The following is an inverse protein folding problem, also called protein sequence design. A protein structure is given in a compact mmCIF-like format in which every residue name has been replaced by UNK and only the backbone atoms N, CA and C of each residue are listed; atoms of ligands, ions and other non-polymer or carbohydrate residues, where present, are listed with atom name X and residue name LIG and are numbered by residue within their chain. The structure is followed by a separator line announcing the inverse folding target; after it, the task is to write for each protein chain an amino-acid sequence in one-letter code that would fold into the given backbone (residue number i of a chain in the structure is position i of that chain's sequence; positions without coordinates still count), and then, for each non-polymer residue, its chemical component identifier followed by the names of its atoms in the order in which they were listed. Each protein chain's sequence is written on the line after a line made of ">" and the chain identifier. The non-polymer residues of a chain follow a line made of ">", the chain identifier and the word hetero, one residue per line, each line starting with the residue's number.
data_IF_439274482836
#
_entry.id   IF_439274482836
#
_cell.length_a   1.000
_cell.length_b   1.000
_cell.length_c   1.000
_cell.angle_alpha   90.00
_cell.angle_beta   90.00
_cell.angle_gamma   90.00
#
_symmetry.space_group_name_H-M   'P 1'
#
loop_
_entity.id
_entity.type
_entity.pdbx_description
1 polymer ?
#
# COMPACT_ATOMS: atom_id res chain seq x y z
N UNK A 1 4.50 -19.67 9.73
CA UNK A 1 2.89 -20.37 9.27
C UNK A 1 3.16 -18.96 8.12
N UNK A 2 2.26 -19.11 7.01
CA UNK A 2 1.63 -17.87 6.14
C UNK A 2 0.22 -18.05 6.54
N UNK A 3 -0.24 -18.78 6.88
CA UNK A 3 -2.06 -18.89 6.64
C UNK A 3 -2.39 -19.22 7.95
N UNK A 4 -2.32 -20.50 8.30
CA UNK A 4 -2.63 -21.40 9.63
C UNK A 4 -1.90 -21.55 10.83
N UNK A 5 -1.25 -20.89 11.50
CA UNK A 5 -0.88 -20.91 12.52
C UNK A 5 -1.69 -21.38 13.86
N UNK A 6 -0.99 -22.57 14.54
CA UNK A 6 -2.08 -23.16 15.45
C UNK A 6 -2.26 -22.33 17.03
N UNK A 7 -1.51 -21.54 17.11
CA UNK A 7 -0.91 -20.59 17.67
C UNK A 7 -2.15 -19.12 17.46
N UNK A 8 -2.24 -19.04 16.65
CA UNK A 8 -3.57 -17.88 15.71
C UNK A 8 -4.62 -17.88 16.71
N UNK A 9 -4.95 -16.68 17.18
CA UNK A 9 -6.62 -16.69 18.03
C UNK A 9 -7.37 -16.31 17.10
N UNK A 10 -8.64 -18.08 16.42
CA UNK A 10 -9.28 -17.71 15.35
C UNK A 10 -10.46 -17.88 15.73
N UNK A 11 -10.74 -18.07 16.89
CA UNK A 11 -12.36 -17.12 17.64
C UNK A 11 -11.55 -15.76 18.15
N UNK A 12 -13.10 -15.47 18.14
CA UNK A 12 -12.49 -13.46 18.82
C UNK A 12 -13.61 -14.16 20.31
N UNK A 13 -12.76 -12.86 20.92
CA UNK A 13 -13.50 -12.91 22.54
C UNK A 13 -14.43 -11.83 22.64
N UNK A 14 -14.88 -12.54 23.66
CA UNK A 14 -16.14 -11.45 23.90
C UNK A 14 -15.96 -10.28 24.30
N UNK A 15 -16.39 -8.88 24.16
CA UNK A 15 -16.04 -7.74 24.29
C UNK A 15 -16.80 -6.91 25.48
N UNK A 16 -17.90 -7.78 25.65
CA UNK A 16 -18.88 -7.17 27.07
C UNK A 16 -19.56 -6.46 26.44
N UNK A 17 -19.67 -6.00 24.98
CA UNK A 17 -20.49 -4.86 24.25
C UNK A 17 -21.88 -5.93 24.22
N UNK A 18 -23.03 -4.76 24.05
CA UNK A 18 -24.49 -5.27 23.46
C UNK A 18 -24.51 -5.65 22.20
N UNK A 19 -25.01 -6.67 21.60
CA UNK A 19 -25.21 -7.41 20.64
C UNK A 19 -24.93 -8.72 20.16
N UNK A 20 -24.80 -9.53 18.91
CA UNK A 20 -23.92 -10.83 18.88
C UNK A 20 -22.69 -10.14 18.90
N UNK A 21 -22.22 -10.99 19.81
CA UNK A 21 -20.78 -11.03 19.54
C UNK A 21 -20.50 -11.60 18.69
N UNK A 22 -19.17 -11.47 17.76
CA UNK A 22 -18.45 -11.90 16.84
C UNK A 22 -17.55 -13.51 17.06
N UNK A 23 -18.01 -14.39 16.16
CA UNK A 23 -17.35 -15.56 16.26
C UNK A 23 -16.18 -15.85 15.61
N UNK A 24 -15.69 -14.97 14.85
CA UNK A 24 -14.60 -14.95 14.30
C UNK A 24 -13.31 -13.75 14.77
N UNK A 25 -12.47 -13.71 15.05
CA UNK A 25 -11.00 -12.68 15.03
C UNK A 25 -10.77 -11.92 14.10
N UNK A 26 -10.41 -10.88 14.46
CA UNK A 26 -9.96 -9.96 13.04
C UNK A 26 -8.77 -11.06 12.16
N UNK A 27 -8.07 -11.73 13.15
CA UNK A 27 -7.01 -12.37 11.94
C UNK A 27 -7.69 -13.29 11.19
N UNK A 28 -8.71 -14.03 12.22
CA UNK A 28 -9.19 -15.30 11.23
C UNK A 28 -9.63 -14.65 9.98
N UNK A 29 -10.55 -13.41 10.12
CA UNK A 29 -10.91 -12.86 8.89
C UNK A 29 -10.22 -12.45 7.79
N UNK A 30 -8.78 -11.94 8.44
CA UNK A 30 -7.58 -11.79 7.38
C UNK A 30 -7.04 -12.65 6.95
N UNK A 31 -6.37 -13.75 7.37
CA UNK A 31 -6.39 -14.84 7.07
C UNK A 31 -6.86 -15.32 6.04
N UNK A 32 -8.64 -15.50 5.67
CA UNK A 32 -9.64 -15.76 4.92
C UNK A 32 -9.13 -15.03 3.59
N UNK A 33 -9.25 -13.47 3.94
CA UNK A 33 -9.14 -12.54 2.41
C UNK A 33 -7.65 -12.59 1.88
N UNK A 34 -6.47 -12.88 3.04
CA UNK A 34 -5.38 -12.96 2.11
C UNK A 34 -4.77 -14.43 1.25
N UNK A 35 -6.07 -15.50 1.80
CA UNK A 35 -6.15 -16.72 0.91
C UNK A 35 -6.98 -16.18 -0.25
N UNK A 36 -8.15 -15.51 -0.02
CA UNK A 36 -8.95 -15.39 -1.14
C UNK A 36 -8.14 -14.76 -2.26
N UNK A 37 -7.24 -13.66 -2.11
CA UNK A 37 -6.66 -12.98 -2.95
C UNK A 37 -5.43 -13.86 -3.26
N UNK A 38 -4.94 -14.57 -2.84
CA UNK A 38 -3.62 -15.72 -3.53
C UNK A 38 -3.99 -16.86 -4.06
N UNK A 39 -5.15 -16.72 -4.46
CA UNK A 39 -5.68 -18.24 -5.10
C UNK A 39 -6.65 -17.37 -6.31
N UNK A 40 -7.29 -16.21 -5.74
CA UNK A 40 -7.77 -15.47 -6.84
C UNK A 40 -9.33 -15.91 -6.52
N UNK A 41 -9.50 -16.56 -5.52
CA UNK A 41 -11.06 -17.50 -5.31
C UNK A 41 -12.35 -15.70 -4.95
N UNK A 42 -13.39 -16.85 -5.09
CA UNK A 42 -14.70 -15.99 -4.78
C UNK A 42 -14.81 -16.19 -3.22
N UNK A 43 -15.68 -15.25 -2.56
CA UNK A 43 -15.91 -15.18 -1.15
C UNK A 43 -16.46 -16.62 -1.11
N UNK A 44 -17.39 -17.23 -1.95
CA UNK A 44 -17.45 -18.49 -1.18
C UNK A 44 -17.02 -19.98 -1.62
N UNK A 45 -15.98 -19.66 -2.40
CA UNK A 45 -15.14 -20.47 -2.74
C UNK A 45 -14.26 -20.62 -1.43
N UNK A 46 -13.55 -19.45 -1.05
CA UNK A 46 -12.90 -19.56 -0.01
C UNK A 46 -13.29 -19.98 1.07
N UNK A 47 -14.85 -20.16 1.67
CA UNK A 47 -15.22 -20.74 2.87
C UNK A 47 -14.85 -22.06 2.90
N UNK A 48 -15.29 -22.61 1.55
CA UNK A 48 -14.72 -24.18 1.54
C UNK A 48 -13.28 -24.53 1.54
N UNK A 49 -12.77 -23.68 0.91
CA UNK A 49 -11.23 -23.73 0.46
C UNK A 49 -10.39 -23.81 1.79
N UNK A 50 -10.99 -23.25 2.44
CA UNK A 50 -10.23 -22.37 4.16
C UNK A 50 -10.89 -23.93 5.17
N UNK A 51 -11.96 -24.65 4.79
CA UNK A 51 -12.31 -25.29 5.87
C UNK A 51 -11.25 -26.91 5.25
N UNK A 52 -11.05 -26.88 4.14
CA UNK A 52 -10.50 -28.27 3.40
C UNK A 52 -8.97 -27.87 4.63
N UNK A 53 -8.33 -26.61 4.34
CA UNK A 53 -6.77 -26.27 4.56
C UNK A 53 -6.92 -26.59 6.49
N UNK A 54 -8.36 -26.57 6.75
CA UNK A 54 -7.95 -26.22 7.78
C UNK A 54 -8.46 -27.57 8.75
N UNK A 55 -8.86 -28.70 7.87
CA UNK A 55 -8.89 -30.21 8.26
C UNK A 55 -7.61 -30.75 7.63
N UNK A 56 -6.73 -30.35 6.78
CA UNK A 56 -5.82 -30.92 6.38
C UNK A 56 -4.69 -30.76 7.57
N UNK A 57 -4.72 -29.47 8.06
CA UNK A 57 -3.92 -29.26 9.00
C UNK A 57 -4.11 -29.91 10.65
N UNK A 58 -4.98 -30.49 10.33
CA UNK A 58 -5.54 -31.01 11.93
C UNK A 58 -6.26 -30.04 12.66
N UNK A 59 -6.60 -29.02 12.60
CA UNK A 59 -7.14 -27.84 13.40
C UNK A 59 -8.27 -28.13 13.81
N UNK A 60 -9.01 -28.14 14.91
CA UNK A 60 -10.47 -27.95 15.54
C UNK A 60 -11.24 -26.42 15.16
N UNK A 61 -11.40 -25.94 14.08
CA UNK A 61 -11.55 -24.83 13.97
C UNK A 61 -12.51 -24.69 12.70
N UNK A 62 -13.23 -24.06 12.61
CA UNK A 62 -14.35 -23.53 11.74
C UNK A 62 -13.66 -22.43 10.63
N UNK A 63 -14.46 -22.72 9.18
CA UNK A 63 -14.46 -21.40 8.58
C UNK A 63 -15.39 -20.24 8.23
N UNK A 64 -15.40 -19.58 8.53
CA UNK A 64 -16.38 -18.24 8.23
C UNK A 64 -16.72 -18.56 7.04
N UNK A 65 -18.50 -18.26 7.00
CA UNK A 65 -19.24 -18.56 5.66
C UNK A 65 -18.76 -17.12 4.98
N UNK A 66 -19.07 -17.30 3.66
CA UNK A 66 -19.43 -15.98 2.46
C UNK A 66 -19.61 -14.78 3.20
N UNK A 67 -20.92 -14.90 3.83
CA UNK A 67 -21.70 -13.55 4.40
C UNK A 67 -20.97 -13.35 5.49
N UNK A 68 -20.04 -13.64 6.01
CA UNK A 68 -19.63 -13.41 7.40
C UNK A 68 -18.22 -12.32 6.96
N UNK A 69 -17.63 -13.20 5.89
CA UNK A 69 -16.29 -12.28 5.08
C UNK A 69 -17.07 -11.31 4.42
N UNK A 70 -17.73 -11.17 3.71
CA UNK A 70 -18.38 -10.09 3.07
C UNK A 70 -18.82 -8.61 4.03
N UNK A 71 -19.54 -9.21 5.21
CA UNK A 71 -19.67 -8.26 6.16
C UNK A 71 -19.27 -7.81 6.78
N UNK A 72 -17.35 -8.50 7.05
CA UNK A 72 -16.82 -8.39 7.52
C UNK A 72 -15.28 -7.36 6.89
N UNK A 73 -15.63 -8.01 5.83
CA UNK A 73 -14.73 -7.30 4.70
C UNK A 73 -14.58 -5.54 4.66
N UNK A 74 -16.30 -5.24 5.02
CA UNK A 74 -16.09 -3.73 5.64
C UNK A 74 -15.80 -3.01 6.36
N UNK A 75 -15.47 -3.49 7.57
CA UNK A 75 -15.13 -2.79 8.70
C UNK A 75 -13.68 -3.12 9.23
N UNK A 76 -13.42 -4.28 8.71
CA UNK A 76 -12.01 -5.06 9.52
C UNK A 76 -10.83 -4.19 9.00
N UNK A 77 -9.52 -3.67 9.93
CA UNK A 77 -8.75 -3.10 10.31
C UNK A 77 -7.63 -4.27 9.95
N UNK A 78 -7.05 -4.10 8.58
CA UNK A 78 -6.41 -5.04 8.06
C UNK A 78 -4.87 -4.20 8.74
N UNK A 79 -4.13 -5.92 9.70
CA UNK A 79 -2.82 -4.94 9.86
C UNK A 79 -1.73 -5.50 8.82
N UNK A 80 -0.96 -4.36 8.32
CA UNK A 80 0.32 -4.54 7.43
C UNK A 80 1.37 -4.61 8.41
N UNK A 81 1.81 -5.96 8.95
CA UNK A 81 2.92 -6.11 9.78
C UNK A 81 4.27 -5.68 8.79
N UNK A 82 5.38 -5.01 9.45
CA UNK A 82 6.85 -5.04 8.65
C UNK A 82 7.64 -4.86 9.79
N UNK A 83 8.84 -4.52 9.42
CA UNK A 83 10.05 -4.37 10.53
C UNK A 83 10.37 -3.30 11.03
N UNK A 84 10.18 -2.96 12.12
CA UNK A 84 10.86 -1.11 12.39
C UNK A 84 12.19 -1.66 12.20
N UNK A 85 12.38 -0.15 11.42
CA UNK A 85 13.72 0.04 10.94
C UNK A 85 14.33 1.12 12.48
N UNK A 86 15.76 0.37 12.97
CA UNK A 86 16.44 1.50 13.87
C UNK A 86 17.67 2.48 13.20
N UNK A 87 17.75 2.22 11.71
CA UNK A 87 18.64 3.47 11.24
C UNK A 87 17.81 4.29 10.08
N UNK A 88 16.84 4.83 10.67
CA UNK A 88 15.95 5.75 9.62
C UNK A 88 15.60 5.18 8.47
N UNK A 89 14.50 6.06 7.83
CA UNK A 89 13.80 5.21 6.57
C UNK A 89 13.89 6.23 5.63
N UNK A 90 14.22 5.51 4.60
CA UNK A 90 14.22 5.74 3.31
C UNK A 90 13.29 5.46 1.96
N UNK A 91 12.33 6.05 2.34
CA UNK A 91 10.81 6.29 2.08
C UNK A 91 10.58 6.40 0.31
N UNK A 92 10.45 5.83 -0.83
CA UNK A 92 10.10 5.64 -1.11
C UNK A 92 8.40 5.97 -2.15
N UNK A 93 8.07 6.81 -2.39
CA UNK A 93 6.66 7.09 -2.43
C UNK A 93 6.17 7.31 -3.91
N UNK A 94 5.06 6.85 -4.30
CA UNK A 94 4.38 6.83 -5.78
C UNK A 94 2.89 6.51 -5.52
N UNK A 95 2.30 6.52 -6.83
CA UNK A 95 0.88 6.50 -7.19
C UNK A 95 0.52 5.30 -8.38
N UNK A 96 0.08 4.49 -8.58
CA UNK A 96 -0.75 3.59 -9.74
C UNK A 96 -2.55 4.08 -9.79
N UNK A 97 -2.81 3.65 -10.69
CA UNK A 97 -3.91 3.01 -11.04
C UNK A 97 -4.73 2.32 -11.04
N UNK A 98 -5.82 1.71 -10.57
CA UNK A 98 -6.33 0.48 -10.26
C UNK A 98 -7.31 0.37 -10.96
N UNK A 99 -7.94 -0.54 -11.80
CA UNK A 99 -9.44 -0.76 -12.21
C UNK A 99 -10.30 -1.85 -11.29
N UNK A 100 -11.37 -1.26 -11.27
CA UNK A 100 -12.46 -1.90 -9.99
C UNK A 100 -13.55 -2.75 -11.10
N UNK A 101 -14.83 -3.31 -10.00
CA UNK A 101 -15.44 -3.56 -10.89
C UNK A 101 -16.96 -2.50 -10.74
N UNK A 102 -17.71 -2.44 -12.78
CA UNK A 102 -18.57 -1.47 -12.24
C UNK A 102 -17.89 0.15 -12.60
N UNK A 103 -16.39 -0.04 -13.36
CA UNK A 103 -15.97 1.34 -13.60
C UNK A 103 -16.35 1.91 -15.07
N UNK A 104 -17.22 1.52 -15.19
CA UNK A 104 -18.00 2.30 -16.27
C UNK A 104 -17.97 1.45 -18.26
N UNK A 105 -16.67 0.53 -17.94
CA UNK A 105 -16.21 0.30 -19.21
C UNK A 105 -17.05 0.30 -20.20
N UNK A 106 -17.89 -0.51 -19.90
CA UNK A 106 -19.47 -1.57 -20.84
C UNK A 106 -20.18 0.27 -21.46
N UNK A 107 -20.46 0.88 -20.17
CA UNK A 107 -21.82 2.85 -20.70
C UNK A 107 -20.51 3.09 -21.44
N UNK A 108 -19.90 3.38 -21.49
CA UNK A 108 -18.29 4.29 -21.83
C UNK A 108 -18.52 3.49 -23.74
N UNK A 109 -17.85 1.96 -23.68
CA UNK A 109 -18.16 1.32 -24.68
C UNK A 109 -19.74 1.49 -25.64
N UNK A 110 -20.87 1.52 -24.72
CA UNK A 110 -22.01 1.83 -25.46
C UNK A 110 -22.69 3.05 -25.45
N UNK A 111 -22.09 4.32 -24.90
CA UNK A 111 -22.68 6.00 -25.04
C UNK A 111 -21.46 6.59 -25.19
N UNK A 112 -20.65 6.07 -25.85
CA UNK A 112 -19.16 7.26 -26.22
C UNK A 112 -18.29 7.49 -25.57
N UNK A 113 -17.36 8.73 -25.71
CA UNK A 113 -16.48 9.43 -24.82
C UNK A 113 -16.78 10.42 -23.82
N UNK A 114 -18.31 11.07 -23.78
CA UNK A 114 -18.50 11.31 -22.74
C UNK A 114 -18.51 10.66 -21.41
N UNK A 115 -18.53 9.57 -21.33
CA UNK A 115 -18.66 8.71 -20.14
C UNK A 115 -17.20 8.24 -19.78
N UNK A 116 -16.65 9.36 -18.90
CA UNK A 116 -15.46 8.68 -18.16
C UNK A 116 -14.97 7.73 -17.51
N UNK A 117 -14.56 6.98 -17.69
CA UNK A 117 -13.83 5.68 -17.28
C UNK A 117 -13.75 6.12 -15.34
N UNK A 118 -13.88 5.36 -14.57
CA UNK A 118 -13.72 5.36 -13.49
C UNK A 118 -12.65 4.84 -13.07
N UNK A 119 -11.49 4.88 -12.30
CA UNK A 119 -10.38 3.87 -11.70
C UNK A 119 -9.95 4.60 -10.16
N UNK A 120 -9.57 3.30 -9.44
CA UNK A 120 -9.02 4.05 -8.09
C UNK A 120 -7.13 4.71 -8.21
N UNK A 121 -7.14 5.26 -7.53
CA UNK A 121 -5.69 5.49 -7.18
C UNK A 121 -5.03 4.81 -5.80
N UNK A 122 -3.95 4.10 -5.86
CA UNK A 122 -3.65 3.69 -5.35
C UNK A 122 -1.89 4.32 -5.24
N UNK A 123 -1.89 4.82 -3.95
CA UNK A 123 -0.44 5.80 -3.17
C UNK A 123 0.02 4.62 -2.07
N UNK A 124 1.29 4.60 -2.44
CA UNK A 124 2.18 3.79 -1.20
C UNK A 124 3.11 4.32 -1.47
N UNK A 125 3.86 4.30 -0.07
CA UNK A 125 5.06 4.23 0.65
C UNK A 125 5.79 2.98 0.78
N UNK A 126 6.83 2.50 0.13
CA UNK A 126 7.71 1.54 0.21
C UNK A 126 9.26 1.77 0.93
N UNK A 127 9.61 1.39 1.60
CA UNK A 127 11.27 1.25 2.45
C UNK A 127 12.18 0.97 1.08
N UNK A 128 12.73 1.41 0.70
CA UNK A 128 13.99 1.32 0.07
C UNK A 128 15.34 0.10 0.39
N UNK A 129 15.46 -0.40 1.65
CA UNK A 129 16.33 -0.93 2.60
C UNK A 129 15.46 -2.58 2.17
N UNK A 130 14.42 -2.21 2.94
CA UNK A 130 13.49 -3.53 3.19
C UNK A 130 12.43 -4.22 1.83
N UNK A 131 12.34 -3.22 1.25
CA UNK A 131 11.07 -2.75 0.24
C UNK A 131 9.70 -3.34 0.73
N UNK A 132 9.67 -3.44 2.22
CA UNK A 132 8.61 -3.25 2.97
C UNK A 132 8.03 -2.06 2.70
N UNK A 133 5.84 -2.57 2.28
CA UNK A 133 4.93 -1.35 2.21
C UNK A 133 4.72 -0.99 3.68
N UNK A 134 4.86 0.24 3.83
CA UNK A 134 4.97 1.27 5.29
C UNK A 134 3.59 1.68 5.18
N UNK A 135 3.46 2.25 4.33
CA UNK A 135 2.07 3.04 3.98
C UNK A 135 1.32 3.08 2.91
N UNK A 136 -0.13 2.84 3.08
CA UNK A 136 -0.57 2.47 1.52
C UNK A 136 -1.93 3.54 1.50
N UNK A 137 -2.78 4.20 0.60
CA UNK A 137 -3.77 5.22 1.03
C UNK A 137 -4.32 4.69 -1.05
N UNK A 138 -5.40 4.57 -0.67
CA UNK A 138 -6.88 4.18 -1.88
C UNK A 138 -7.67 4.94 -1.96
N UNK A 139 -7.51 6.12 -2.90
CA UNK A 139 -8.04 7.35 -3.19
C UNK A 139 -9.34 6.98 -4.63
N UNK A 140 -10.28 7.91 -4.93
CA UNK A 140 -10.75 8.24 -6.17
C UNK A 140 -9.77 9.00 -6.63
N UNK A 141 -10.35 8.57 -8.37
CA UNK A 141 -9.37 9.65 -9.14
C UNK A 141 -8.60 10.72 -9.60
N UNK A 142 -9.53 11.80 -8.72
CA UNK A 142 -9.94 13.34 -8.63
C UNK A 142 -8.97 13.70 -7.62
N UNK A 143 -8.36 12.66 -6.69
CA UNK A 143 -7.34 12.97 -5.75
C UNK A 143 -6.09 13.35 -6.07
N UNK A 144 -5.44 14.31 -6.26
CA UNK A 144 -3.67 14.74 -6.53
C UNK A 144 -2.98 13.93 -5.89
N UNK A 145 -1.63 13.46 -6.23
CA UNK A 145 -0.85 12.61 -5.58
C UNK A 145 -0.19 13.44 -3.93
N UNK A 146 -0.51 14.67 -4.39
CA UNK A 146 0.47 15.50 -3.64
C UNK A 146 -0.18 15.89 -1.98
N UNK A 147 -1.87 15.78 -2.60
CA UNK A 147 -2.46 15.58 -0.91
C UNK A 147 -2.48 14.94 -0.76
N UNK A 148 -2.06 13.41 -1.20
CA UNK A 148 -2.13 12.04 -0.21
C UNK A 148 -0.55 11.74 0.81
N UNK A 149 0.17 12.82 0.63
CA UNK A 149 1.72 12.46 0.90
C UNK A 149 1.55 12.39 2.97
N UNK A 150 0.71 13.77 3.20
CA UNK A 150 0.68 13.99 4.83
C UNK A 150 -0.20 12.70 5.16
N UNK A 151 -0.92 11.72 4.72
CA UNK A 151 -1.75 10.90 5.61
C UNK A 151 -0.69 9.45 5.35
N UNK A 152 -0.17 9.04 4.34
CA UNK A 152 0.69 8.53 4.16
C UNK A 152 1.90 8.30 4.99
N UNK A 153 2.44 9.75 5.39
CA UNK A 153 3.58 9.82 6.23
C UNK A 153 3.09 9.80 7.76
N UNK A 154 1.73 10.14 7.83
CA UNK A 154 1.03 10.36 9.48
C UNK A 154 0.78 8.29 9.81
N UNK A 155 0.47 7.59 8.77
CA UNK A 155 0.74 6.03 9.17
C UNK A 155 1.82 5.43 9.80
N UNK A 156 3.47 6.64 9.20
CA UNK A 156 5.13 5.82 10.11
C UNK A 156 4.83 6.11 11.54
N UNK A 157 4.98 5.67 12.45
CA UNK A 157 4.83 5.94 13.79
C UNK A 157 6.59 7.06 13.76
N UNK A 158 6.02 7.95 15.06
CA UNK A 158 6.71 9.14 14.97
C UNK A 158 8.07 8.39 15.78
N UNK A 159 7.97 7.26 16.62
CA UNK A 159 9.33 7.16 17.11
C UNK A 159 10.21 6.08 15.73
N UNK A 160 9.77 6.19 14.83
CA UNK A 160 10.39 5.77 13.47
C UNK A 160 10.90 6.71 12.45
N UNK A 161 12.16 6.59 12.62
CA UNK A 161 12.90 7.81 11.66
C UNK A 161 12.88 7.95 10.38
N UNK A 162 12.73 9.13 9.77
CA UNK A 162 12.36 9.00 7.95
C UNK A 162 13.95 9.92 7.69
N UNK A 163 14.99 9.33 7.24
CA UNK A 163 15.92 9.88 7.12
C UNK A 163 15.46 10.83 5.27
N UNK A 164 14.87 10.21 4.44
CA UNK A 164 14.59 10.90 3.09
C UNK A 164 13.36 9.97 2.54
N UNK A 165 12.77 10.80 2.11
CA UNK A 165 11.69 10.81 0.83
C UNK A 165 11.56 11.11 -0.62
N UNK A 166 11.96 9.39 -1.33
CA UNK A 166 11.78 9.75 -2.96
C UNK A 166 10.89 10.00 -3.61
N UNK A 167 10.16 11.11 -4.19
CA UNK A 167 8.80 10.78 -5.09
C UNK A 167 9.41 11.54 -6.24
N UNK A 168 8.55 11.74 -7.02
CA UNK A 168 8.52 12.31 -8.41
C UNK A 168 8.03 13.34 -8.54
N UNK A 169 8.08 14.64 -9.45
CA UNK A 169 7.90 15.91 -9.68
C UNK A 169 6.60 16.63 -9.31
N UNK A 170 5.30 15.63 -9.44
CA UNK A 170 4.01 15.78 -9.25
C UNK A 170 3.98 16.41 -7.87
N UNK A 171 5.13 16.16 -6.48
CA UNK A 171 4.86 16.33 -5.17
C UNK A 171 5.68 18.06 -5.29
N UNK A 172 6.44 18.21 -6.05
CA UNK A 172 6.98 19.35 -5.85
C UNK A 172 6.14 20.46 -5.28
N UNK A 173 5.86 20.45 -4.34
CA UNK A 173 4.69 21.17 -4.00
C UNK A 173 5.26 21.84 -2.27
N UNK A 174 4.94 23.24 -1.67
CA UNK A 174 4.86 23.67 -0.74
C UNK A 174 4.54 22.83 0.46
N UNK A 175 3.35 22.40 0.15
CA UNK A 175 3.08 21.66 1.10
C UNK A 175 3.37 20.27 1.63
N UNK A 176 3.95 19.79 0.29
CA UNK A 176 4.63 17.84 0.97
C UNK A 176 5.97 18.37 1.16
N UNK A 177 6.43 19.53 1.01
CA UNK A 177 8.13 19.77 1.20
C UNK A 177 8.32 20.28 2.84
N UNK A 178 6.68 20.93 3.12
CA UNK A 178 6.49 21.12 4.77
C UNK A 178 6.33 19.88 5.43
N UNK A 179 5.74 19.11 4.95
CA UNK A 179 5.00 18.16 5.68
C UNK A 179 6.03 16.71 5.13
N UNK A 180 7.58 16.79 4.53
CA UNK A 180 8.52 16.26 4.99
C UNK A 180 9.37 16.26 5.69
N UNK A 181 9.63 18.09 6.01
CA UNK A 181 10.54 18.18 6.75
C UNK A 181 9.59 18.94 8.38
N UNK A 182 8.88 18.46 8.61
CA UNK A 182 7.78 18.35 9.72
C UNK A 182 8.24 16.76 10.84
N UNK A 183 9.00 16.32 9.56
CA UNK A 183 9.61 14.51 9.69
C UNK A 183 10.96 14.76 9.91
N UNK A 184 11.35 15.93 9.97
CA UNK A 184 13.12 16.11 9.93
C UNK A 184 13.62 14.93 8.88
N UNK A 185 12.99 14.97 7.87
CA UNK A 185 13.77 14.37 6.88
C UNK A 185 13.55 15.16 5.60
N UNK A 186 14.52 14.58 4.41
CA UNK A 186 15.30 15.13 3.39
C UNK A 186 14.11 15.03 2.25
N UNK A 187 13.37 15.53 1.68
CA UNK A 187 13.16 15.52 0.45
C UNK A 187 13.47 15.74 -1.07
N UNK A 188 13.77 14.24 -1.31
CA UNK A 188 14.72 14.35 -2.34
C UNK A 188 13.37 14.17 -3.88
N UNK A 189 12.60 14.98 -4.13
CA UNK A 189 12.31 15.42 -5.20
C UNK A 189 12.80 16.48 -6.62
N UNK A 190 12.58 15.45 -7.51
CA UNK A 190 13.12 16.65 -9.11
C UNK A 190 11.82 17.54 -9.24
N UNK A 191 12.53 18.94 -9.40
CA UNK A 191 11.77 20.05 -9.52
C UNK A 191 11.34 19.57 -11.12
N UNK A 192 9.79 20.50 -11.28
CA UNK A 192 9.48 20.34 -12.57
C UNK A 192 10.18 21.08 -13.95
N UNK A 193 9.80 20.45 -14.78
CA UNK A 193 10.93 20.93 -16.40
C UNK A 193 10.73 21.87 -15.93
N UNK A 194 9.66 23.44 -16.07
CA UNK A 194 10.15 24.66 -15.89
C UNK A 194 9.59 25.31 -14.37
N UNK A 195 10.20 24.60 -13.31
CA UNK A 195 10.69 25.26 -11.99
C UNK A 195 10.83 26.59 -11.65
N UNK A 196 10.05 27.46 -11.33
CA UNK A 196 10.82 28.82 -11.12
C UNK A 196 11.16 28.96 -9.29
N UNK A 197 12.40 29.67 -9.26
CA UNK A 197 12.37 29.72 -7.48
C UNK A 197 11.10 30.25 -6.79
N UNK A 198 10.68 29.56 -5.19
CA UNK A 198 10.08 30.17 -4.42
C UNK A 198 10.37 31.61 -3.84
N UNK A 199 9.69 32.54 -3.90
CA UNK A 199 9.84 33.76 -2.96
C UNK A 199 10.25 33.89 -1.29
N UNK A 200 9.32 32.69 -0.65
CA UNK A 200 9.14 32.78 0.91
C UNK A 200 10.41 32.59 1.06
N UNK A 201 11.09 32.55 2.21
CA UNK A 201 12.29 32.54 3.37
C UNK A 201 11.82 31.19 4.04
N UNK A 202 10.84 30.54 3.44
CA UNK A 202 11.20 29.75 4.29
C UNK A 202 12.12 28.23 4.00
N UNK A 203 12.88 27.41 5.42
CA UNK A 203 13.51 26.33 5.47
C UNK A 203 13.43 25.52 4.12
N UNK A 204 12.09 25.42 3.89
CA UNK A 204 11.53 24.43 2.22
C UNK A 204 11.78 24.97 1.02
N UNK A 205 11.58 26.36 1.45
CA UNK A 205 12.02 27.05 -0.04
C UNK A 205 13.49 27.08 -0.70
N UNK A 206 14.12 27.65 0.34
CA UNK A 206 15.48 27.83 0.95
C UNK A 206 16.08 26.28 0.19
N UNK A 207 15.89 24.97 0.71
CA UNK A 207 16.28 23.61 -0.08
C UNK A 207 15.67 23.91 -0.95
N UNK A 208 14.80 23.56 -1.29
CA UNK A 208 14.28 23.83 -2.95
C UNK A 208 14.92 24.49 -3.75
N UNK A 209 15.27 25.44 -3.65
CA UNK A 209 16.12 26.99 -4.12
C UNK A 209 17.21 26.20 -4.79
N UNK A 210 18.24 25.84 -3.45
CA UNK A 210 19.46 25.09 -4.09
C UNK A 210 19.55 24.24 -4.77
N UNK A 211 18.74 22.98 -4.71
CA UNK A 211 17.90 22.52 -5.51
C UNK A 211 18.05 22.26 -7.14
N UNK A 212 17.23 23.16 -7.02
CA UNK A 212 16.83 24.28 -8.31
C UNK A 212 18.12 24.49 -8.83
N UNK A 213 19.43 25.29 -8.38
CA UNK A 213 20.03 25.40 -8.63
C UNK A 213 21.60 24.95 -9.05
N UNK A 214 21.39 23.79 -8.16
CA UNK A 214 22.29 22.54 -8.32
C UNK A 214 22.13 21.72 -9.49
N UNK A 215 20.51 21.69 -9.74
CA UNK A 215 20.12 21.34 -11.04
C UNK A 215 20.13 21.35 -12.50
N UNK A 216 20.02 23.24 -12.42
CA UNK A 216 20.30 23.77 -13.25
C UNK A 216 22.08 23.88 -13.55
N UNK A 217 23.07 24.14 -12.58
CA UNK A 217 24.25 24.14 -12.87
C UNK A 217 24.96 22.42 -13.48
N UNK A 218 24.28 21.11 -12.83
CA UNK A 218 25.03 20.16 -13.10
C UNK A 218 24.29 19.19 -13.83
N UNK A 219 23.08 19.58 -14.14
CA UNK A 219 22.45 19.19 -14.99
C UNK A 219 21.29 17.51 -14.27
N UNK A 220 20.20 17.46 -14.42
CA UNK A 220 18.92 16.90 -13.80
C UNK A 220 19.97 15.19 -13.54
N UNK A 221 20.76 14.73 -14.93
CA UNK A 221 20.79 13.31 -14.56
C UNK A 221 22.08 13.50 -13.75
N UNK A 222 22.97 13.93 -13.59
CA UNK A 222 24.43 14.25 -12.68
C UNK A 222 23.76 14.11 -11.36
N UNK A 223 22.40 15.01 -10.89
CA UNK A 223 21.83 15.65 -9.55
C UNK A 223 20.96 13.72 -9.23
N UNK A 224 20.23 13.81 -10.52
CA UNK A 224 19.50 11.71 -10.01
C UNK A 224 20.80 10.85 -9.75
N UNK A 225 21.62 11.08 -9.98
CA UNK A 225 22.54 9.92 -9.76
C UNK A 225 23.55 10.33 -8.20
N UNK A 226 23.60 11.47 -8.16
CA UNK A 226 24.26 11.97 -6.60
C UNK A 226 23.50 11.95 -5.50
N UNK A 227 21.84 12.10 -5.46
CA UNK A 227 20.73 12.57 -5.13
C UNK A 227 20.64 10.85 -4.83
N UNK A 228 20.98 9.61 -5.49
CA UNK A 228 20.55 8.24 -5.26
C UNK A 228 18.89 8.36 -5.45
N UNK A 229 18.32 9.18 -6.95
CA UNK A 229 16.93 9.12 -7.01
C UNK A 229 16.62 7.99 -7.93
N UNK A 230 17.47 7.37 -8.15
CA UNK A 230 17.33 6.01 -9.36
C UNK A 230 16.51 4.96 -8.07
N UNK A 231 16.79 4.86 -6.99
CA UNK A 231 16.16 4.14 -6.00
C UNK A 231 14.92 4.02 -6.30
N UNK A 232 13.92 5.21 -6.57
CA UNK A 232 12.77 5.68 -6.96
C UNK A 232 12.22 4.02 -7.67
N UNK A 233 13.16 3.86 -8.72
CA UNK A 233 12.65 2.73 -9.82
C UNK A 233 11.95 1.46 -8.63
N UNK A 234 12.48 0.88 -7.71
CA UNK A 234 11.85 -0.51 -6.78
C UNK A 234 10.34 0.03 -6.67
N UNK A 235 9.91 1.56 -6.34
CA UNK A 235 8.32 1.56 -6.12
C UNK A 235 7.51 0.91 -7.27
N UNK A 236 8.06 1.18 -8.51
CA UNK A 236 7.45 0.75 -10.06
C UNK A 236 7.45 -0.50 -9.83
N UNK A 237 8.63 -1.38 -9.34
CA UNK A 237 8.68 -2.38 -9.52
C UNK A 237 7.57 -3.44 -8.11
N UNK A 238 7.47 -2.80 -7.19
CA UNK A 238 6.49 -3.55 -6.05
C UNK A 238 5.13 -2.77 -6.79
N UNK A 239 5.00 -2.05 -7.28
CA UNK A 239 3.50 -1.78 -8.04
C UNK A 239 2.96 -2.69 -8.87
N UNK A 240 3.89 -3.10 -9.56
CA UNK A 240 4.18 -4.47 -10.53
C UNK A 240 3.69 -5.70 -9.71
N UNK A 241 4.45 -5.79 -8.97
CA UNK A 241 4.12 -6.99 -7.54
C UNK A 241 2.72 -6.81 -7.25
N UNK A 242 1.78 -5.52 -6.86
CA UNK A 242 0.84 -5.51 -6.51
C UNK A 242 -0.38 -5.72 -7.24
N UNK A 243 -0.07 -4.99 -8.57
CA UNK A 243 -1.06 -5.78 -10.22
C UNK A 243 -0.94 -7.61 -10.16
N UNK A 244 -0.15 -7.96 -9.80
CA UNK A 244 0.16 -9.34 -10.01
C UNK A 244 -0.88 -10.04 -9.16
N UNK A 245 -0.93 -9.88 -7.87
CA UNK A 245 -2.43 -10.26 -7.14
C UNK A 245 -3.36 -10.06 -7.89
N UNK A 246 -3.32 -9.16 -8.97
CA UNK A 246 -5.14 -9.08 -9.16
C UNK A 246 -4.71 -7.43 -9.95
N UNK A 247 -4.89 -6.92 -11.17
CA UNK A 247 -4.63 -5.68 -11.95
C UNK A 247 -6.33 -5.28 -11.52
N UNK A 248 -7.45 -5.86 -11.30
CA UNK A 248 -8.60 -5.32 -11.15
C UNK A 248 -8.70 -5.09 -9.71
N UNK A 249 -9.71 -4.68 -8.66
CA UNK A 249 -10.17 -4.70 -7.42
C UNK A 249 -11.38 -5.36 -7.85
N UNK A 250 -12.08 -6.67 -6.63
CA UNK A 250 -13.58 -7.34 -6.85
C UNK A 250 -14.24 -6.94 -5.84
N UNK A 251 -13.69 -6.16 -5.18
CA UNK A 251 -14.83 -5.63 -4.06
C UNK A 251 -15.91 -4.44 -4.86
N UNK A 252 -16.93 -4.34 -4.13
CA UNK A 252 -17.68 -3.62 -4.71
C UNK A 252 -18.14 -2.39 -4.78
N UNK A 253 -18.13 -1.89 -2.79
CA UNK A 253 -17.86 -1.05 -2.02
C UNK A 253 -16.37 -0.39 -1.77
N UNK A 254 -16.02 0.91 -1.58
CA UNK A 254 -15.16 1.45 -1.35
C UNK A 254 -14.44 1.21 0.02
N UNK A 255 -15.33 0.41 0.84
CA UNK A 255 -14.31 0.36 1.96
C UNK A 255 -14.29 -1.10 1.93
N UNK A 256 -14.67 -1.93 1.42
CA UNK A 256 -14.31 -3.43 0.97
C UNK A 256 -13.16 -3.15 -0.02
N UNK A 257 -13.01 -1.97 -0.90
CA UNK A 257 -11.87 -2.17 -1.97
C UNK A 257 -10.65 -1.43 -0.85
N UNK A 258 -10.34 -0.99 -0.54
CA UNK A 258 -9.77 -0.77 0.76
C UNK A 258 -9.18 -1.52 1.30
N UNK A 259 -9.84 -2.54 2.43
CA UNK A 259 -9.84 -3.62 2.91
C UNK A 259 -9.06 -5.14 1.96
N UNK A 260 -9.34 -4.88 0.45
CA UNK A 260 -8.86 -5.63 -0.61
C UNK A 260 -7.35 -5.01 -0.75
N UNK A 261 -7.10 -3.81 -0.84
CA UNK A 261 -5.46 -3.87 -0.83
C UNK A 261 -4.71 -3.74 0.28
N UNK A 262 -5.39 -3.37 1.21
CA UNK A 262 -4.98 -3.33 2.67
C UNK A 262 -4.39 -5.28 2.71
N UNK A 263 -5.09 -5.87 2.75
CA UNK A 263 -4.64 -7.54 2.63
C UNK A 263 -3.52 -7.69 1.03
N UNK A 264 -3.85 -7.07 0.66
CA UNK A 264 -2.74 -7.64 -0.74
C UNK A 264 -1.44 -6.66 -0.08
N UNK A 265 -1.54 -5.58 0.68
CA UNK A 265 -0.27 -5.30 1.30
C UNK A 265 0.27 -5.92 2.17
N UNK A 266 -0.39 -6.70 2.98
CA UNK A 266 -0.06 -7.74 3.95
C UNK A 266 0.53 -9.10 3.46
N UNK A 267 0.01 -9.79 2.29
CA UNK A 267 0.53 -10.87 1.69
C UNK A 267 2.09 -10.72 1.05
N UNK A 268 2.12 -8.92 0.39
CA UNK A 268 3.64 -8.94 -0.56
C UNK A 268 4.49 -8.38 1.27
N UNK A 269 4.22 -7.83 1.80
CA UNK A 269 5.00 -7.68 2.78
C UNK A 269 5.42 -8.82 3.61
N UNK A 270 4.16 -10.31 3.64
CA UNK A 270 4.86 -11.11 4.17
C UNK A 270 5.83 -11.84 3.37
N UNK A 271 5.50 -11.84 1.90
CA UNK A 271 6.25 -12.52 1.01
C UNK A 271 7.90 -11.87 0.56
N UNK A 272 7.80 -10.68 1.24
CA UNK A 272 9.18 -9.80 1.58
C UNK A 272 10.26 -10.29 2.89
N UNK A 273 9.39 -10.79 3.47
CA UNK A 273 9.87 -11.34 5.00
C UNK A 273 10.48 -12.80 5.06
N UNK A 274 9.51 -13.66 3.82
CA UNK A 274 10.11 -14.82 3.91
C UNK A 274 11.05 -14.89 2.57
N UNK A 275 11.51 -13.41 1.99
CA UNK A 275 12.70 -13.59 1.05
C UNK A 275 12.90 -14.57 -0.47
N UNK A 276 13.78 -14.60 -0.94
CA UNK A 276 13.90 -15.19 -1.96
C UNK A 276 14.09 -16.72 -1.48
N UNK A 277 13.45 -17.96 -1.92
CA UNK A 277 13.55 -19.10 -1.96
C UNK A 277 14.90 -19.64 -2.69
N UNK A 278 15.67 -20.48 -1.42
CA UNK A 278 16.99 -21.04 -1.57
C UNK A 278 16.60 -22.29 -2.30
N UNK A 279 16.50 -22.33 -3.77
CA UNK A 279 16.56 -23.78 -3.94
C UNK A 279 18.05 -24.73 -4.11
N UNK A 280 17.86 -25.51 -3.54
CA UNK A 280 19.05 -26.33 -3.44
C UNK A 280 18.80 -27.79 -4.39
N UNK A 281 19.95 -27.56 -5.38
CA UNK A 281 19.65 -28.99 -5.49
C UNK A 281 20.21 -30.46 -5.20
N UNK A 282 19.04 -31.29 -5.21
CA UNK A 282 19.20 -32.20 -4.15
C UNK A 282 20.06 -33.31 -4.95
N UNK A 283 21.37 -33.74 -5.06
CA UNK A 283 21.85 -34.93 -5.97
C UNK A 283 21.68 -36.21 -5.10
#
# INVERSE_FOLDING_TARGET
>A
SIWLDPKTQWYAQSQGKQGRNQTYSDTAIQCCLMIKLLFRLSLRMVTGFVQSLIKLSGLDWTAPDYSTLCRRQKHIDIAISYQKSSDGLHLLVDSTGLKFLGEGEWKRKKHGAEYRRQWRKLHIAIDAKTLQIRAVQLTTNNVSDSQVLEDLLAQIPLDEPIDSVYTDGAYDTKHCRQVILDRDAHAIIPPRKNAKPWKDQQARSIERNELLKTVKRLGRSLWKKWSGYHRRSLVETKMHCIKLLGDKLTARSFPSQVNEIHARMAVLNKFTELGRPHTQVVS
#
